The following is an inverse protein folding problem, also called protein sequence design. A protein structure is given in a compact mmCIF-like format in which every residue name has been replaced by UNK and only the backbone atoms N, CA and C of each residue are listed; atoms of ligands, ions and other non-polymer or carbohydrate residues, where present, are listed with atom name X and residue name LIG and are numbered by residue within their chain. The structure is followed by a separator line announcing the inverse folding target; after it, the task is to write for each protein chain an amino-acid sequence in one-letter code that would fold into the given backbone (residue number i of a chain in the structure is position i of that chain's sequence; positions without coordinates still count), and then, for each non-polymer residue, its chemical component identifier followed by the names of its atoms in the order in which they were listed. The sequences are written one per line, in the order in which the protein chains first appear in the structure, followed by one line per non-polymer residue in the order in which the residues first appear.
data_IF_199724832419
#
_entry.id   IF_199724832419
#
_cell.length_a   1.000
_cell.length_b   1.000
_cell.length_c   1.000
_cell.angle_alpha   90.00
_cell.angle_beta   90.00
_cell.angle_gamma   90.00
#
_symmetry.space_group_name_H-M   'P 1'
#
loop_
_entity.id
_entity.type
_entity.pdbx_description
1 polymer ?
#
# COMPACT_ATOMS: atom_id res chain seq x y z
N UNK A 1 -4.52 -23.09 -36.58
CA UNK A 1 -5.93 -22.79 -35.70
C UNK A 1 -5.77 -24.17 -35.14
N UNK A 2 -5.27 -24.26 -33.97
CA UNK A 2 -5.05 -25.83 -33.25
C UNK A 2 -6.76 -25.93 -32.28
N UNK A 3 -7.27 -26.81 -32.20
CA UNK A 3 -8.35 -27.15 -31.59
C UNK A 3 -7.52 -27.06 -30.26
N UNK A 4 -8.68 -26.53 -29.04
CA UNK A 4 -8.35 -27.12 -27.60
C UNK A 4 -8.79 -28.45 -27.35
N UNK A 5 -8.12 -29.34 -27.45
CA UNK A 5 -8.31 -30.55 -26.77
C UNK A 5 -8.57 -30.69 -25.15
N UNK A 6 -9.61 -30.99 -24.86
CA UNK A 6 -10.20 -31.23 -23.62
C UNK A 6 -8.87 -31.87 -22.39
N UNK A 7 -8.66 -30.90 -22.11
CA UNK A 7 -7.72 -30.96 -20.84
C UNK A 7 -8.48 -32.07 -19.34
N UNK A 8 -7.86 -33.05 -19.21
CA UNK A 8 -8.76 -33.84 -18.21
C UNK A 8 -9.13 -32.62 -16.44
N UNK A 9 -7.74 -32.20 -16.64
CA UNK A 9 -7.54 -31.41 -15.46
C UNK A 9 -7.36 -29.92 -15.53
N UNK A 10 -8.31 -29.28 -14.65
CA UNK A 10 -8.74 -27.54 -14.52
C UNK A 10 -9.02 -27.09 -13.72
N UNK A 11 -8.20 -26.13 -13.11
CA UNK A 11 -8.38 -25.35 -11.66
C UNK A 11 -9.29 -23.99 -12.19
N UNK A 12 -10.06 -23.12 -11.83
CA UNK A 12 -10.42 -21.83 -12.12
C UNK A 12 -10.48 -21.37 -11.20
N UNK A 13 -9.81 -19.73 -10.26
CA UNK A 13 -9.95 -18.74 -9.44
C UNK A 13 -10.29 -17.57 -10.13
N UNK A 14 -10.95 -16.70 -9.15
CA UNK A 14 -10.77 -15.44 -9.11
C UNK A 14 -9.87 -14.27 -7.91
N UNK A 15 -9.43 -13.64 -8.28
CA UNK A 15 -8.85 -12.40 -7.55
C UNK A 15 -9.14 -11.20 -7.39
N UNK A 16 -9.99 -10.55 -6.42
CA UNK A 16 -10.42 -9.08 -6.45
C UNK A 16 -9.05 -8.21 -6.45
N UNK A 17 -9.07 -7.52 -7.28
CA UNK A 17 -7.94 -6.26 -7.07
C UNK A 17 -8.26 -4.80 -6.67
N UNK A 18 -8.04 -4.19 -5.61
CA UNK A 18 -8.51 -2.80 -4.94
C UNK A 18 -7.48 -1.87 -6.15
N UNK A 19 -6.82 -2.21 -6.89
CA UNK A 19 -6.17 -1.06 -7.55
C UNK A 19 -6.78 -0.72 -9.04
N UNK A 20 -6.48 0.35 -8.99
CA UNK A 20 -7.39 1.97 -9.94
C UNK A 20 -7.60 0.61 -11.45
N UNK A 21 -8.64 0.99 -12.37
CA UNK A 21 -8.42 0.15 -13.57
C UNK A 21 -7.59 0.68 -14.47
N UNK A 22 -6.96 1.78 -14.47
CA UNK A 22 -5.89 2.55 -15.02
C UNK A 22 -4.50 1.85 -14.71
N UNK A 23 -4.53 1.36 -13.72
CA UNK A 23 -3.09 0.32 -13.72
C UNK A 23 -3.33 -1.71 -13.64
N UNK A 24 -4.52 -1.61 -14.28
CA UNK A 24 -5.08 -3.28 -14.39
C UNK A 24 -4.32 -3.64 -15.69
N UNK A 25 -3.66 -2.81 -16.61
CA UNK A 25 -2.68 -3.29 -17.39
C UNK A 25 -1.13 -4.07 -16.94
N UNK A 26 -1.16 -3.30 -16.28
CA UNK A 26 0.33 -2.98 -15.32
C UNK A 26 0.85 -4.33 -14.60
N UNK A 27 -0.56 -5.17 -14.17
CA UNK A 27 -0.60 -6.29 -13.06
C UNK A 27 0.31 -7.14 -14.22
N UNK A 28 -0.59 -7.45 -15.65
CA UNK A 28 0.33 -8.31 -16.48
C UNK A 28 1.85 -8.44 -16.40
N UNK A 29 2.19 -7.30 -16.64
CA UNK A 29 3.73 -7.10 -16.90
C UNK A 29 4.26 -7.43 -15.49
N UNK A 30 3.98 -7.12 -14.89
CA UNK A 30 4.54 -7.21 -12.95
C UNK A 30 4.35 -8.90 -13.09
N UNK A 31 3.51 -9.08 -13.26
CA UNK A 31 3.35 -10.80 -12.78
C UNK A 31 4.41 -11.58 -13.83
N UNK A 32 4.53 -11.28 -15.10
CA UNK A 32 5.48 -11.35 -15.83
C UNK A 32 7.12 -11.19 -15.41
N UNK A 33 7.55 -9.88 -14.98
CA UNK A 33 8.69 -9.80 -14.45
C UNK A 33 8.58 -10.22 -13.03
N UNK A 34 8.14 -10.55 -12.12
CA UNK A 34 8.16 -11.00 -10.97
C UNK A 34 8.02 -12.32 -10.57
N UNK A 35 7.06 -13.01 -11.36
CA UNK A 35 6.70 -14.71 -11.47
C UNK A 35 7.32 -15.34 -12.46
N UNK A 36 6.83 -15.01 -13.59
CA UNK A 36 7.14 -15.88 -14.95
C UNK A 36 8.76 -15.64 -15.33
N UNK A 37 9.78 -14.59 -15.14
CA UNK A 37 10.84 -14.51 -15.66
C UNK A 37 11.57 -15.04 -14.64
N UNK A 38 12.19 -15.30 -13.17
CA UNK A 38 12.36 -15.64 -12.44
C UNK A 38 12.62 -17.76 -12.63
N UNK A 39 11.12 -17.95 -13.28
CA UNK A 39 11.03 -19.48 -13.51
C UNK A 39 12.15 -19.70 -14.95
N UNK A 40 12.54 -18.74 -15.63
CA UNK A 40 13.54 -18.41 -16.78
C UNK A 40 13.47 -20.37 -17.40
N UNK A 41 14.41 -21.37 -17.34
CA UNK A 41 14.26 -22.03 -18.33
C UNK A 41 13.30 -23.30 -18.49
N UNK A 42 11.95 -23.37 -17.03
CA UNK A 42 11.23 -23.92 -16.97
C UNK A 42 10.17 -23.15 -17.91
N UNK A 43 10.22 -22.35 -17.98
CA UNK A 43 8.63 -21.54 -19.05
C UNK A 43 9.20 -22.06 -20.91
N UNK A 44 8.25 -22.41 -21.29
CA UNK A 44 8.33 -23.03 -22.92
C UNK A 44 7.80 -21.88 -23.44
N UNK A 45 6.59 -21.28 -22.94
CA UNK A 45 6.19 -20.32 -24.06
C UNK A 45 5.40 -19.12 -23.42
N UNK A 46 5.79 -17.84 -23.13
CA UNK A 46 5.03 -16.76 -23.21
C UNK A 46 3.67 -15.61 -24.20
N UNK A 47 2.49 -16.18 -23.71
CA UNK A 47 2.09 -14.97 -25.15
C UNK A 47 1.26 -14.13 -24.08
N UNK A 48 1.04 -12.58 -24.89
CA UNK A 48 0.36 -11.68 -24.63
C UNK A 48 -0.46 -11.05 -25.60
N UNK A 49 -2.27 -11.60 -25.51
CA UNK A 49 -3.17 -10.74 -26.61
C UNK A 49 -4.07 -10.17 -25.59
N UNK A 50 -4.73 -9.28 -26.85
CA UNK A 50 -5.72 -8.77 -26.13
C UNK A 50 -7.45 -9.20 -26.55
N UNK A 51 -8.44 -9.78 -26.13
CA UNK A 51 -9.53 -9.95 -27.15
C UNK A 51 -10.60 -9.56 -26.30
N UNK A 52 -11.60 -9.59 -27.03
CA UNK A 52 -12.88 -8.67 -26.25
C UNK A 52 -13.21 -8.54 -25.39
N UNK A 53 -12.59 -9.37 -24.43
CA UNK A 53 -12.81 -9.48 -22.60
C UNK A 53 -11.59 -8.79 -21.94
N UNK A 54 -10.70 -8.43 -23.17
CA UNK A 54 -9.59 -7.72 -22.36
C UNK A 54 -8.23 -7.92 -22.40
N UNK A 55 -6.95 -7.41 -21.33
CA UNK A 55 -5.65 -7.76 -21.72
C UNK A 55 -5.60 -9.38 -20.96
N UNK A 56 -4.86 -10.42 -21.57
CA UNK A 56 -4.71 -11.62 -21.56
C UNK A 56 -2.92 -11.55 -21.24
N UNK A 57 -2.47 -12.97 -20.75
CA UNK A 57 -1.45 -13.62 -20.50
C UNK A 57 -1.31 -14.77 -20.59
N UNK A 58 -0.45 -15.66 -21.50
CA UNK A 58 -0.85 -17.22 -21.22
C UNK A 58 0.66 -17.53 -21.39
N UNK A 59 0.79 -18.43 -20.26
CA UNK A 59 2.45 -18.91 -20.09
C UNK A 59 1.99 -20.56 -19.99
N UNK A 60 3.14 -21.06 -20.53
CA UNK A 60 3.19 -22.80 -19.81
C UNK A 60 4.43 -23.13 -19.50
N UNK A 61 4.73 -23.73 -18.10
CA UNK A 61 5.77 -24.12 -17.38
C UNK A 61 5.71 -25.52 -17.90
N UNK A 62 7.03 -26.04 -17.86
CA UNK A 62 7.49 -27.44 -17.94
C UNK A 62 7.91 -27.71 -16.69
N UNK A 63 7.14 -28.74 -16.14
CA UNK A 63 7.96 -29.91 -14.77
C UNK A 63 8.63 -31.02 -15.43
N UNK A 64 8.75 -31.87 -14.32
CA UNK A 64 9.71 -32.98 -14.22
C UNK A 64 8.97 -33.78 -15.09
N UNK A 65 7.15 -33.85 -14.52
CA UNK A 65 6.25 -34.98 -15.09
C UNK A 65 4.93 -34.84 -15.77
N UNK A 66 5.47 -33.46 -16.02
CA UNK A 66 4.28 -32.59 -16.98
C UNK A 66 4.48 -31.47 -17.76
N UNK A 67 3.03 -30.45 -17.72
CA UNK A 67 3.18 -29.19 -18.28
C UNK A 67 2.19 -28.74 -17.57
N UNK A 68 1.93 -27.29 -17.31
CA UNK A 68 1.25 -26.69 -16.75
C UNK A 68 0.78 -25.33 -17.57
N UNK A 69 -0.46 -25.18 -17.98
CA UNK A 69 -0.59 -24.00 -19.13
C UNK A 69 -1.37 -22.89 -17.90
N UNK A 70 -1.14 -21.72 -18.06
CA UNK A 70 -1.91 -20.60 -16.95
C UNK A 70 -2.32 -19.63 -18.27
N UNK A 71 -3.17 -19.49 -18.18
CA UNK A 71 -3.90 -17.96 -18.61
C UNK A 71 -4.79 -17.18 -17.17
N UNK A 72 -3.80 -15.86 -17.31
CA UNK A 72 -4.93 -14.94 -16.58
C UNK A 72 -5.35 -13.39 -17.43
N UNK A 73 -6.28 -13.20 -17.37
CA UNK A 73 -7.52 -12.07 -18.09
C UNK A 73 -6.95 -11.58 -16.77
N UNK A 74 -6.75 -9.97 -17.56
CA UNK A 74 -6.39 -8.99 -16.66
C UNK A 74 -7.97 -7.92 -17.05
N UNK A 75 -9.14 -8.50 -15.50
CA UNK A 75 -9.69 -7.36 -15.51
C UNK A 75 -10.29 -6.47 -14.43
N UNK A 76 -11.09 -5.83 -13.78
CA UNK A 76 -11.12 -5.28 -12.74
C UNK A 76 -11.36 -6.89 -11.57
N UNK A 77 -11.55 -7.75 -11.70
CA UNK A 77 -11.67 -9.42 -11.51
C UNK A 77 -10.50 -9.80 -12.23
N UNK A 78 -9.28 -10.22 -11.50
CA UNK A 78 -8.59 -11.29 -12.22
C UNK A 78 -9.14 -12.39 -12.16
N UNK A 79 -8.79 -13.30 -13.54
CA UNK A 79 -9.34 -14.59 -13.60
C UNK A 79 -8.20 -15.19 -13.95
N UNK A 80 -8.09 -16.29 -13.20
CA UNK A 80 -6.97 -17.55 -13.74
C UNK A 80 -7.98 -18.54 -14.07
N UNK A 81 -7.19 -19.56 -14.87
CA UNK A 81 -7.23 -20.70 -15.41
C UNK A 81 -5.85 -21.66 -15.46
N UNK A 82 -5.60 -22.26 -14.85
CA UNK A 82 -4.69 -23.06 -14.34
C UNK A 82 -5.11 -24.22 -15.37
N UNK A 83 -4.05 -25.40 -16.09
CA UNK A 83 -5.17 -26.54 -16.82
C UNK A 83 -3.01 -27.36 -17.17
N UNK A 84 -3.58 -28.46 -16.61
CA UNK A 84 -1.86 -29.48 -16.58
C UNK A 84 -2.38 -30.24 -17.18
N UNK A 85 -1.50 -31.16 -17.61
CA UNK A 85 -1.08 -32.33 -18.09
C UNK A 85 0.18 -33.02 -17.51
N UNK A 86 -0.34 -34.59 -17.63
CA UNK A 86 0.97 -35.47 -16.85
C UNK A 86 0.44 -35.52 -15.85
N UNK A 87 1.71 -36.06 -14.88
CA UNK A 87 1.58 -36.39 -13.55
C UNK A 87 2.01 -35.76 -12.86
N UNK A 88 1.25 -34.54 -12.58
CA UNK A 88 1.29 -32.61 -11.75
C UNK A 88 0.31 -33.50 -10.45
N UNK A 89 1.40 -33.42 -9.35
CA UNK A 89 0.89 -33.63 -8.37
C UNK A 89 -0.05 -32.66 -7.95
N UNK A 90 -1.02 -32.30 -6.82
CA UNK A 90 -2.32 -30.99 -6.23
C UNK A 90 -1.49 -30.46 -5.31
N UNK A 91 -0.54 -30.65 -4.94
CA UNK A 91 0.50 -29.80 -4.50
C UNK A 91 0.93 -28.82 -5.03
N UNK A 92 2.00 -29.24 -6.39
CA UNK A 92 2.57 -28.32 -7.11
C UNK A 92 1.26 -27.55 -7.71
N UNK A 93 -0.06 -27.34 -8.28
CA UNK A 93 -0.98 -26.77 -8.40
C UNK A 93 -1.69 -25.52 -7.49
N UNK A 94 -1.31 -25.98 -6.51
CA UNK A 94 -1.63 -25.27 -5.04
C UNK A 94 -0.93 -24.09 -5.13
N UNK A 95 0.58 -24.57 -5.15
CA UNK A 95 1.55 -23.72 -4.81
C UNK A 95 1.52 -22.80 -6.14
N UNK A 96 1.54 -23.26 -7.37
CA UNK A 96 1.38 -22.34 -8.27
C UNK A 96 0.17 -21.22 -8.58
N UNK A 97 -1.28 -22.03 -8.13
CA UNK A 97 -2.32 -21.14 -7.43
C UNK A 97 -1.91 -19.78 -6.34
N UNK A 98 -1.54 -20.09 -4.97
CA UNK A 98 -0.45 -19.25 -4.20
C UNK A 98 0.17 -18.55 -4.63
N UNK A 99 1.03 -18.73 -5.03
CA UNK A 99 2.26 -17.98 -5.26
C UNK A 99 1.60 -16.68 -7.03
N UNK A 100 0.58 -16.94 -7.68
CA UNK A 100 -0.16 -16.13 -8.41
C UNK A 100 -0.70 -15.41 -7.16
N UNK A 101 -1.30 -15.97 -6.61
CA UNK A 101 -2.40 -14.58 -5.83
C UNK A 101 -1.07 -13.79 -5.08
N UNK A 102 -0.05 -14.22 -4.19
CA UNK A 102 1.00 -13.61 -3.61
C UNK A 102 1.90 -12.42 -4.38
N UNK A 103 1.95 -12.96 -5.59
CA UNK A 103 2.26 -11.86 -7.05
C UNK A 103 1.19 -10.91 -7.32
N UNK A 104 0.02 -10.84 -7.07
CA UNK A 104 -1.46 -10.06 -7.44
C UNK A 104 -1.30 -9.28 -5.84
N UNK A 105 -0.79 -10.17 -4.53
CA UNK A 105 -0.72 -9.57 -3.48
C UNK A 105 0.31 -7.93 -3.62
N UNK A 106 1.50 -8.60 -3.96
CA UNK A 106 2.39 -7.52 -3.93
C UNK A 106 2.71 -6.77 -4.62
N UNK A 107 1.60 -6.43 -6.09
CA UNK A 107 1.60 -5.76 -6.66
C UNK A 107 0.84 -4.50 -6.19
N UNK A 108 -0.28 -5.27 -6.01
CA UNK A 108 -0.80 -3.93 -4.67
C UNK A 108 -0.32 -3.22 -3.66
N UNK A 109 0.34 -3.89 -3.37
CA UNK A 109 1.02 -3.17 -2.42
C UNK A 109 2.27 -3.09 -2.64
N UNK A 110 3.08 -2.71 -3.63
CA UNK A 110 3.60 -2.12 -4.67
C UNK A 110 3.11 -0.56 -4.84
N UNK A 111 2.06 -0.75 -5.43
CA UNK A 111 1.22 0.93 -6.02
C UNK A 111 0.85 1.06 -4.89
N UNK A 112 0.33 0.39 -3.99
CA UNK A 112 0.21 1.39 -2.59
C UNK A 112 1.06 2.33 -1.64
N UNK A 113 2.27 1.79 -1.86
CA UNK A 113 3.73 2.08 -1.40
C UNK A 113 4.22 3.38 -2.46
N UNK A 114 3.91 2.62 -3.50
CA UNK A 114 4.31 4.43 -4.45
C UNK A 114 3.53 5.18 -4.93
N UNK A 115 2.59 5.60 -3.93
CA UNK A 115 1.75 6.54 -4.11
C UNK A 115 1.78 7.45 -3.59
N UNK A 116 1.95 8.73 -4.34
CA UNK A 116 2.15 10.20 -2.99
C UNK A 116 0.51 10.75 -3.00
N UNK A 117 0.56 11.40 -1.90
CA UNK A 117 -0.39 12.40 -1.18
C UNK A 117 -0.49 13.75 -1.33
N UNK A 118 -0.87 14.75 -2.50
CA UNK A 118 -0.98 16.18 -1.99
C UNK A 118 -1.83 16.44 -1.09
N UNK A 119 -1.80 17.43 -0.45
CA UNK A 119 -3.07 17.62 0.56
C UNK A 119 -2.86 19.11 0.30
N UNK A 120 -4.46 19.97 -0.32
CA UNK A 120 -3.95 20.96 -0.22
C UNK A 120 -5.33 21.73 0.53
N UNK A 121 -5.10 22.87 1.21
CA UNK A 121 -6.61 23.55 2.01
C UNK A 121 -6.80 24.70 0.76
N UNK A 122 -8.00 25.04 0.22
CA UNK A 122 -8.20 26.07 -0.53
C UNK A 122 -7.85 27.07 0.01
N UNK A 123 -7.59 28.26 -0.63
CA UNK A 123 -7.75 29.62 0.33
C UNK A 123 -6.94 30.05 1.83
N UNK A 124 -5.48 28.58 1.69
CA UNK A 124 -4.48 29.15 2.90
C UNK A 124 -3.56 29.77 2.38
N UNK A 125 -2.40 30.21 3.22
CA UNK A 125 -1.13 30.96 2.64
C UNK A 125 -0.48 29.87 2.78
N UNK A 126 0.91 29.98 1.96
CA UNK A 126 1.67 29.45 2.01
C UNK A 126 2.42 28.68 3.17
N UNK A 127 2.21 27.74 4.23
CA UNK A 127 2.49 27.74 5.15
C UNK A 127 4.76 27.62 5.25
N UNK A 128 4.81 29.01 5.73
CA UNK A 128 6.61 28.82 5.98
C UNK A 128 6.64 27.76 7.09
N UNK A 129 7.76 26.73 6.74
CA UNK A 129 8.14 25.72 7.55
C UNK A 129 8.91 25.93 8.43
N UNK A 130 7.97 26.53 10.14
CA UNK A 130 8.25 26.92 11.37
C UNK A 130 9.39 26.42 11.95
N UNK A 131 10.66 26.70 12.53
CA UNK A 131 11.18 26.41 13.11
C UNK A 131 11.26 25.04 14.35
N UNK A 132 11.67 23.93 14.08
CA UNK A 132 10.59 22.17 14.48
C UNK A 132 11.23 21.84 15.67
N UNK A 133 11.70 22.68 16.66
CA UNK A 133 12.40 22.46 18.10
C UNK A 133 11.38 21.76 18.76
N UNK A 134 10.09 22.77 19.65
CA UNK A 134 9.39 22.25 20.34
C UNK A 134 8.40 21.33 20.03
N UNK A 135 8.05 21.41 18.84
CA UNK A 135 7.39 20.70 18.20
C UNK A 135 7.60 19.02 17.78
N UNK A 136 8.54 19.02 17.72
CA UNK A 136 9.05 17.41 17.55
C UNK A 136 8.84 16.46 18.78
N UNK A 137 8.99 17.25 20.08
CA UNK A 137 8.71 15.84 21.23
C UNK A 137 7.05 16.04 21.22
N UNK A 138 5.99 16.88 21.14
CA UNK A 138 5.17 17.17 21.37
C UNK A 138 4.78 16.21 20.00
N UNK A 139 5.02 15.94 19.00
CA UNK A 139 4.75 15.36 17.65
C UNK A 139 5.38 13.69 18.19
N UNK A 140 5.97 13.56 18.37
CA UNK A 140 6.88 12.30 18.48
C UNK A 140 6.40 11.20 19.87
N UNK A 141 5.56 12.51 20.75
CA UNK A 141 4.71 11.47 21.63
C UNK A 141 3.35 11.01 21.19
N UNK A 142 2.63 12.16 20.56
CA UNK A 142 1.31 11.80 19.86
C UNK A 142 1.09 11.68 18.62
N UNK A 143 1.87 11.80 17.60
CA UNK A 143 2.01 11.66 16.33
C UNK A 143 2.48 10.29 15.89
N UNK A 144 3.58 10.08 16.12
CA UNK A 144 4.37 8.72 15.56
C UNK A 144 3.72 6.91 16.39
N UNK A 145 3.67 6.93 17.64
CA UNK A 145 2.93 5.76 18.13
C UNK A 145 2.07 5.96 19.53
N UNK A 146 1.03 5.80 19.39
CA UNK A 146 0.34 5.80 20.64
C UNK A 146 0.79 5.35 21.85
N UNK A 147 1.93 4.27 21.84
CA UNK A 147 2.36 3.42 22.69
C UNK A 147 3.59 4.55 23.25
N UNK A 148 3.77 5.29 22.87
CA UNK A 148 4.44 6.33 23.52
C UNK A 148 4.15 7.25 24.39
N UNK A 149 2.97 7.84 24.03
CA UNK A 149 1.76 8.75 24.98
C UNK A 149 1.61 7.98 26.46
N UNK A 150 1.23 6.20 26.06
CA UNK A 150 0.94 5.26 26.88
C UNK A 150 1.87 5.40 27.65
N UNK A 151 3.00 5.05 27.23
CA UNK A 151 4.29 4.70 28.45
C UNK A 151 4.49 5.99 29.36
N UNK A 152 4.92 7.27 28.90
CA UNK A 152 4.56 8.65 29.23
C UNK A 152 3.77 8.63 30.52
N UNK A 153 2.30 8.20 29.92
CA UNK A 153 1.62 8.54 30.75
C UNK A 153 1.42 7.19 32.03
N UNK A 154 1.97 6.07 31.98
CA UNK A 154 2.22 5.67 32.77
C UNK A 154 3.12 6.08 34.15
N UNK A 155 4.41 6.44 33.26
CA UNK A 155 5.48 7.13 34.10
C UNK A 155 4.42 7.86 35.18
N UNK A 156 3.63 9.11 34.51
CA UNK A 156 2.99 9.81 35.26
C UNK A 156 2.02 9.40 36.39
N UNK A 157 1.72 8.46 35.80
CA UNK A 157 0.91 7.78 36.89
C UNK A 157 1.30 7.31 38.49
N UNK A 158 2.37 6.12 37.89
CA UNK A 158 3.57 5.90 38.99
C UNK A 158 4.26 7.07 39.83
N UNK A 159 4.24 8.35 39.10
CA UNK A 159 4.73 9.00 39.99
C UNK A 159 3.79 9.90 41.06
N UNK A 160 2.69 10.29 40.34
CA UNK A 160 0.96 10.60 41.18
C UNK A 160 0.66 9.83 42.09
N UNK A 161 1.30 8.26 42.02
CA UNK A 161 0.97 7.27 42.80
C UNK A 161 2.14 7.16 44.30
N UNK A 162 3.53 7.35 44.01
CA UNK A 162 4.19 8.11 45.08
C UNK A 162 4.22 9.42 45.41
N UNK A 163 3.43 9.99 45.10
CA UNK A 163 3.13 11.23 46.07
C UNK A 163 2.18 10.89 47.15
N UNK A 164 0.74 10.75 46.26
CA UNK A 164 -0.15 10.23 47.31
C UNK A 164 -0.83 8.95 47.25
N UNK A 165 -0.84 7.71 47.78
CA UNK A 165 -1.29 6.92 47.30
C UNK A 165 -3.00 7.09 47.69
N UNK A 166 -3.46 7.69 48.34
CA UNK A 166 -4.65 7.64 48.65
C UNK A 166 -5.46 8.69 47.51
N UNK A 167 -4.85 9.81 47.50
CA UNK A 167 -5.61 10.77 46.41
C UNK A 167 -5.26 10.70 44.93
N UNK A 168 -4.24 9.56 44.46
CA UNK A 168 -4.09 9.07 43.62
C UNK A 168 -4.87 9.04 42.22
N UNK A 169 -5.96 7.94 42.85
CA UNK A 169 -6.99 7.75 41.82
C UNK A 169 -7.95 8.55 41.64
N UNK A 170 -7.89 9.46 42.25
CA UNK A 170 -8.77 11.06 41.92
C UNK A 170 -8.28 11.95 41.09
N UNK A 171 -6.89 12.01 41.42
CA UNK A 171 -5.72 12.84 40.48
C UNK A 171 -5.73 12.55 39.02
N UNK A 172 -5.79 11.49 39.08
CA UNK A 172 -5.31 10.40 37.69
C UNK A 172 -6.78 10.56 37.11
N UNK A 173 -7.70 10.74 37.82
CA UNK A 173 -9.17 10.59 36.85
C UNK A 173 -9.02 11.69 36.54
N UNK A 174 -8.94 13.02 37.44
CA UNK A 174 -8.72 14.45 36.56
C UNK A 174 -7.83 14.52 35.98
N UNK A 175 -6.74 14.14 35.88
CA UNK A 175 -5.54 14.27 34.96
C UNK A 175 -6.70 13.66 33.14
N UNK A 176 -6.77 12.78 33.36
CA UNK A 176 -7.45 11.99 31.93
C UNK A 176 -8.54 12.65 31.55
N UNK A 177 -9.79 13.67 32.56
CA UNK A 177 -10.63 14.54 31.74
C UNK A 177 -10.27 15.47 31.52
N UNK A 178 -8.95 15.94 31.73
CA UNK A 178 -8.19 17.16 31.33
C UNK A 178 -7.23 17.14 30.10
N UNK A 179 -6.70 15.89 29.83
CA UNK A 179 -6.04 15.59 28.89
C UNK A 179 -7.21 15.85 27.59
N UNK A 180 -8.60 14.60 27.77
CA UNK A 180 -9.51 15.01 27.04
C UNK A 180 -10.15 15.77 26.47
N UNK A 181 -10.67 16.99 27.70
CA UNK A 181 -11.16 18.19 27.08
C UNK A 181 -10.32 18.98 26.42
N UNK A 182 -8.39 18.49 26.54
CA UNK A 182 -8.13 19.64 25.46
C UNK A 182 -7.71 18.99 24.12
N UNK A 183 -7.96 17.72 23.83
CA UNK A 183 -7.65 16.91 23.59
C UNK A 183 -7.64 17.85 21.57
N UNK A 184 -8.64 18.55 21.53
CA UNK A 184 -9.23 19.13 20.49
C UNK A 184 -7.73 20.21 20.44
N UNK A 185 -7.38 20.97 21.17
CA UNK A 185 -6.38 22.01 21.24
C UNK A 185 -4.51 21.13 20.78
N UNK A 186 -5.11 20.01 21.59
CA UNK A 186 -3.59 18.97 21.46
C UNK A 186 -3.53 18.73 19.84
N UNK A 187 -4.96 18.70 19.14
CA UNK A 187 -4.78 18.17 17.87
C UNK A 187 -4.26 19.25 16.85
N UNK A 188 -4.69 20.41 17.05
CA UNK A 188 -4.72 21.55 16.32
C UNK A 188 -3.72 22.11 16.44
N UNK A 189 -2.73 21.89 17.64
CA UNK A 189 -1.38 22.30 17.73
C UNK A 189 -0.41 21.74 16.88
N UNK A 190 -0.70 20.21 16.88
CA UNK A 190 0.10 19.58 16.09
C UNK A 190 -0.06 19.57 14.86
N UNK A 191 -1.32 20.01 14.01
CA UNK A 191 -1.40 19.79 12.68
C UNK A 191 -1.03 21.27 12.28
N UNK A 192 -0.21 21.14 10.94
CA UNK A 192 0.22 22.15 10.59
C UNK A 192 -0.73 23.11 9.53
N UNK A 193 -1.92 22.81 9.19
CA UNK A 193 -3.07 23.43 8.82
C UNK A 193 -4.16 23.21 9.52
N UNK A 194 -4.73 24.40 10.07
CA UNK A 194 -5.87 24.97 10.73
C UNK A 194 -7.17 24.95 10.39
N UNK A 195 -7.94 24.18 10.20
CA UNK A 195 -9.35 23.93 9.20
C UNK A 195 -9.98 25.24 10.37
N UNK A 196 -10.22 26.40 9.49
CA UNK A 196 -11.20 27.30 10.29
C UNK A 196 -12.89 27.27 9.04
N UNK A 197 -13.94 27.93 9.84
CA UNK A 197 -15.07 27.64 9.02
C UNK A 197 -14.68 28.80 7.85
N UNK A 198 -13.44 29.68 7.65
CA UNK A 198 -13.68 30.10 6.02
C UNK A 198 -12.52 29.07 5.05
N UNK A 199 -11.78 28.21 5.22
CA UNK A 199 -11.34 27.03 4.67
C UNK A 199 -11.33 25.37 5.44
N UNK A 200 -13.11 25.04 5.66
CA UNK A 200 -13.28 23.77 5.86
C UNK A 200 -13.13 22.67 4.96
N UNK A 201 -12.75 22.50 3.62
CA UNK A 201 -12.31 21.71 2.67
C UNK A 201 -10.69 21.19 2.59
N UNK A 202 -10.35 20.10 2.54
CA UNK A 202 -9.03 19.96 2.60
C UNK A 202 -9.24 18.56 1.16
N UNK A 203 -8.61 18.91 0.57
CA UNK A 203 -8.59 18.57 -0.85
C UNK A 203 -7.39 17.63 -0.92
N UNK A 204 -7.56 16.14 -1.10
CA UNK A 204 -6.61 15.48 -1.12
C UNK A 204 -6.72 14.90 -2.97
N UNK A 205 -5.29 14.91 -2.85
CA UNK A 205 -5.01 14.62 -4.72
C UNK A 205 -4.25 12.96 -4.27
N UNK A 206 -4.40 11.92 -5.04
CA UNK A 206 -4.01 10.36 -4.56
C UNK A 206 -3.31 10.38 -6.04
N UNK A 207 -1.79 10.59 -6.48
CA UNK A 207 -1.39 10.45 -7.21
C UNK A 207 -0.26 9.14 -7.24
N UNK A 208 -1.05 8.09 -8.18
CA UNK A 208 -0.12 7.08 -8.62
C UNK A 208 0.60 6.85 -8.97
N UNK A 209 1.94 6.44 -8.60
CA UNK A 209 3.29 6.56 -9.72
C UNK A 209 3.73 5.08 -9.83
N UNK A 210 4.35 4.81 -11.03
CA UNK A 210 5.23 3.30 -10.74
C UNK A 210 6.48 3.61 -9.73
N UNK A 211 7.03 2.45 -9.17
CA UNK A 211 8.01 2.42 -8.22
C UNK A 211 9.48 2.89 -8.52
N UNK A 212 9.24 3.15 -10.15
CA UNK A 212 10.59 3.81 -10.58
C UNK A 212 10.20 5.42 -10.59
N UNK A 213 9.23 5.51 -10.74
CA UNK A 213 9.08 7.05 -11.32
C UNK A 213 9.07 7.29 -9.40
N UNK A 214 8.75 7.22 -8.45
CA UNK A 214 8.51 7.28 -6.91
C UNK A 214 10.05 7.01 -6.62
N UNK A 215 11.55 5.98 -6.75
CA UNK A 215 12.49 6.36 -6.74
C UNK A 215 12.90 7.72 -7.31
N UNK A 216 12.67 8.11 -8.36
CA UNK A 216 13.30 8.92 -9.01
C UNK A 216 12.91 10.46 -8.30
N UNK A 217 11.32 10.72 -8.02
CA UNK A 217 10.73 11.64 -7.35
C UNK A 217 11.83 11.41 -5.42
N UNK A 218 11.67 10.31 -4.91
CA UNK A 218 12.72 10.46 -3.95
C UNK A 218 14.14 10.63 -3.94
N UNK A 219 14.62 10.42 -4.92
CA UNK A 219 15.80 11.00 -5.26
C UNK A 219 16.17 12.25 -5.39
N UNK A 220 15.07 12.68 -6.07
CA UNK A 220 15.03 13.89 -6.72
C UNK A 220 14.73 15.26 -5.19
N UNK A 221 13.78 14.59 -4.77
CA UNK A 221 14.14 14.96 -3.13
C UNK A 221 14.79 15.11 -2.15
N UNK A 222 15.43 14.21 -2.48
CA UNK A 222 17.23 14.17 -1.52
C UNK A 222 17.96 14.81 -2.35
N UNK A 223 18.47 15.12 -3.60
CA UNK A 223 19.08 16.26 -3.96
C UNK A 223 18.70 17.42 -3.89
N UNK A 224 17.44 18.09 -4.57
CA UNK A 224 17.21 19.51 -4.65
C UNK A 224 16.30 19.59 -3.12
N UNK A 225 16.22 18.88 -2.13
CA UNK A 225 15.95 19.67 -0.86
C UNK A 225 14.27 19.76 -1.11
N UNK A 226 13.92 20.89 -0.24
CA UNK A 226 12.87 21.35 0.08
C UNK A 226 12.19 21.99 -1.07
N UNK A 227 12.98 22.28 -2.20
CA UNK A 227 12.96 23.25 -2.73
C UNK A 227 12.23 22.80 -4.22
N UNK A 228 12.34 21.26 -4.68
CA UNK A 228 11.50 20.63 -5.24
C UNK A 228 10.24 21.19 -5.89
N UNK A 229 9.43 21.39 -5.53
CA UNK A 229 7.86 21.73 -5.81
C UNK A 229 8.05 23.27 -6.16
N UNK A 230 8.59 24.05 -5.70
CA UNK A 230 8.77 25.45 -7.19
C UNK A 230 8.90 25.15 -8.26
N UNK A 231 9.43 24.01 -8.64
CA UNK A 231 10.13 23.98 -9.89
C UNK A 231 9.04 23.24 -10.77
N UNK A 232 7.98 22.65 -10.81
CA UNK A 232 7.31 22.06 -11.19
C UNK A 232 5.92 22.89 -11.16
N UNK A 233 6.02 24.42 -11.30
CA UNK A 233 5.00 25.20 -11.51
C UNK A 233 5.85 26.01 -12.68
N UNK A 234 6.25 25.35 -13.34
CA UNK A 234 6.88 25.88 -14.95
C UNK A 234 6.30 24.93 -15.84
#
# INVERSE_FOLDING_TARGET
MAEWKAFENRMSFTVYTSVNEAHIPRILDFIYDTYILPLGYRILRVERFRDFLGEALRFTIALDRGYVHVEIRASKILEFTIVWEGSVDKYTIEQIREDLIIAVRMFEDTIRKSSVFFTFVENSSPVPEKLMAKRRIVERIFTDSMITFFVAFLIINMVIFMINPVLAPIAIVVLQFCILLFSHKIIMSLGDWKITAKNQHVTILQYYMSPDEYRMLLDMIKVKGRNWLYQVKR
#
